data_IF_379459100210
#
_entry.id   IF_379459100210
#
_cell.length_a   1.000
_cell.length_b   1.000
_cell.length_c   1.000
_cell.angle_alpha   90.00
_cell.angle_beta   90.00
_cell.angle_gamma   90.00
#
_symmetry.space_group_name_H-M   'P 1'
#
loop_
_entity.id
_entity.type
_entity.pdbx_description
1 polymer ?
#
# COMPACT_ATOMS: atom_id res chain seq x y z
N UNK A 1 -5.86 14.11 9.41
CA UNK A 1 -5.56 14.46 11.10
C UNK A 1 -6.52 15.37 11.66
N UNK A 2 -7.43 15.88 11.51
CA UNK A 2 -8.89 15.92 12.43
C UNK A 2 -9.03 14.59 12.96
N UNK A 3 -9.65 13.74 12.28
CA UNK A 3 -9.57 12.27 12.95
C UNK A 3 -8.73 11.76 14.06
N UNK A 4 -7.34 11.91 13.32
CA UNK A 4 -6.44 11.20 14.70
C UNK A 4 -6.40 11.89 15.88
N UNK A 5 -6.86 13.55 15.81
CA UNK A 5 -6.95 14.42 16.39
C UNK A 5 -7.71 13.96 17.42
N UNK A 6 -9.20 13.92 16.77
CA UNK A 6 -10.48 13.19 17.23
C UNK A 6 -10.35 11.88 18.59
N UNK A 7 -9.64 11.25 17.63
CA UNK A 7 -9.17 9.84 18.50
C UNK A 7 -8.76 9.92 19.80
N UNK A 8 -7.38 11.01 19.11
CA UNK A 8 -6.56 11.32 20.59
C UNK A 8 -7.23 11.91 21.78
N UNK A 9 -7.52 12.98 21.40
CA UNK A 9 -8.77 13.81 22.58
C UNK A 9 -9.60 12.87 22.69
N UNK A 10 -10.25 11.72 22.00
CA UNK A 10 -11.71 10.69 22.72
C UNK A 10 -10.98 9.62 23.60
N UNK A 11 -9.58 9.39 23.93
CA UNK A 11 -8.43 8.20 24.32
C UNK A 11 -7.92 9.17 25.42
N UNK A 12 -7.88 10.65 25.26
CA UNK A 12 -7.24 11.21 26.52
C UNK A 12 -8.41 11.59 27.80
N UNK A 13 -9.82 12.23 26.68
CA UNK A 13 -11.17 12.34 27.79
C UNK A 13 -11.68 11.44 28.78
N UNK A 14 -11.93 9.98 27.43
CA UNK A 14 -12.46 8.84 28.56
C UNK A 14 -12.32 8.84 29.89
N UNK A 15 -10.43 8.59 30.34
CA UNK A 15 -10.37 8.47 31.64
C UNK A 15 -11.30 8.96 32.75
N UNK A 16 -11.24 10.64 32.25
CA UNK A 16 -12.08 11.66 32.77
C UNK A 16 -13.56 11.13 33.28
N UNK A 17 -13.89 9.70 32.53
CA UNK A 17 -15.45 9.76 32.40
C UNK A 17 -15.42 8.56 34.08
N UNK A 18 -14.56 8.11 34.29
CA UNK A 18 -14.09 7.40 35.64
C UNK A 18 -13.86 8.09 36.66
N UNK A 19 -13.36 8.99 36.65
CA UNK A 19 -12.38 10.18 37.64
C UNK A 19 -14.06 10.98 37.77
N UNK A 20 -14.13 11.94 36.86
CA UNK A 20 -15.51 12.74 37.38
C UNK A 20 -16.48 11.68 37.64
N UNK A 21 -16.87 12.29 39.25
CA UNK A 21 -18.12 11.66 39.70
C UNK A 21 -19.76 12.39 38.41
N UNK A 22 -19.62 11.51 37.40
CA UNK A 22 -21.05 11.89 36.93
C UNK A 22 -22.14 12.32 37.71
N UNK A 23 -22.80 13.64 37.77
CA UNK A 23 -23.79 14.03 38.40
C UNK A 23 -25.08 13.29 38.45
N UNK A 24 -25.05 12.34 37.23
CA UNK A 24 -26.02 11.15 37.24
C UNK A 24 -25.14 10.03 37.74
N UNK A 25 -26.16 9.13 38.73
CA UNK A 25 -25.61 7.66 39.13
C UNK A 25 -25.97 6.98 38.63
N UNK A 26 -24.88 6.52 37.70
CA UNK A 26 -24.59 5.69 36.20
C UNK A 26 -23.86 4.63 37.19
N UNK A 27 -24.18 3.30 37.63
CA UNK A 27 -23.37 2.49 37.38
C UNK A 27 -22.22 1.90 36.80
N UNK A 28 -21.04 1.67 37.50
CA UNK A 28 -19.61 1.49 36.66
C UNK A 28 -20.05 0.64 35.52
N UNK A 29 -20.27 -0.43 35.33
CA UNK A 29 -20.55 -0.97 33.71
C UNK A 29 -21.35 -0.19 32.95
N UNK A 30 -21.86 1.03 33.28
CA UNK A 30 -23.32 1.87 32.03
C UNK A 30 -21.81 2.49 31.81
N UNK A 31 -20.60 3.43 32.85
CA UNK A 31 -19.21 4.05 31.91
C UNK A 31 -18.64 3.33 31.30
N UNK A 32 -18.31 1.99 31.55
CA UNK A 32 -17.58 1.29 30.69
C UNK A 32 -18.13 1.12 29.53
N UNK A 33 -19.35 1.11 29.58
CA UNK A 33 -20.43 1.10 28.05
C UNK A 33 -19.87 1.98 27.39
N UNK A 34 -20.19 3.32 27.92
CA UNK A 34 -20.52 4.16 27.08
C UNK A 34 -18.60 4.75 26.71
N UNK A 35 -17.59 4.64 27.67
CA UNK A 35 -16.45 4.94 27.45
C UNK A 35 -16.11 3.62 25.92
N UNK A 36 -16.22 2.44 25.65
CA UNK A 36 -16.10 1.53 24.80
C UNK A 36 -16.83 2.01 23.80
N UNK A 37 -18.31 2.43 23.46
CA UNK A 37 -19.37 3.26 22.15
C UNK A 37 -17.94 4.34 21.89
N UNK A 38 -17.75 5.11 22.97
CA UNK A 38 -17.07 6.59 22.18
C UNK A 38 -15.50 6.27 21.60
N UNK A 39 -14.92 5.18 22.30
CA UNK A 39 -13.27 4.84 22.06
C UNK A 39 -13.93 4.06 20.31
N UNK A 40 -14.70 3.44 20.42
CA UNK A 40 -15.12 2.01 19.41
C UNK A 40 -15.37 3.01 17.84
N UNK A 41 -16.04 4.14 18.19
CA UNK A 41 -16.62 5.27 17.16
C UNK A 41 -15.55 6.06 16.61
N UNK A 42 -14.56 6.07 17.75
CA UNK A 42 -13.77 7.34 16.73
C UNK A 42 -12.95 6.14 16.16
N UNK A 43 -12.53 5.20 16.36
CA UNK A 43 -11.62 4.30 16.46
C UNK A 43 -12.07 3.38 14.99
N UNK A 44 -13.53 2.92 14.86
CA UNK A 44 -13.18 2.79 13.54
C UNK A 44 -13.49 3.58 12.24
N UNK A 45 -13.82 4.88 12.46
CA UNK A 45 -14.06 6.52 11.80
C UNK A 45 -12.85 6.20 11.05
N UNK A 46 -11.55 6.51 12.08
CA UNK A 46 -10.31 6.99 11.78
C UNK A 46 -9.68 5.73 11.29
N UNK A 47 -10.16 4.62 11.44
CA UNK A 47 -9.65 3.59 10.89
C UNK A 47 -10.03 3.32 9.32
N UNK A 48 -11.09 3.70 8.93
CA UNK A 48 -12.27 3.73 7.64
C UNK A 48 -11.11 4.89 6.51
N UNK A 49 -11.47 6.09 7.34
CA UNK A 49 -10.35 7.24 6.65
C UNK A 49 -8.94 6.80 6.29
N UNK A 50 -8.31 6.17 7.39
CA UNK A 50 -6.89 5.52 7.21
C UNK A 50 -6.92 4.07 5.98
N UNK A 51 -7.61 3.34 5.57
CA UNK A 51 -7.91 2.70 4.81
C UNK A 51 -8.34 2.81 3.34
N UNK A 52 -9.06 4.10 3.42
CA UNK A 52 -9.11 4.89 2.18
C UNK A 52 -7.97 6.05 1.72
N UNK A 53 -7.58 6.59 2.50
CA UNK A 53 -6.61 7.22 2.44
C UNK A 53 -4.60 6.58 2.10
N UNK A 54 -4.92 5.45 2.75
CA UNK A 54 -3.26 4.79 2.69
C UNK A 54 -3.27 3.95 1.34
N UNK A 55 -4.01 4.11 0.17
CA UNK A 55 -3.08 3.83 -1.71
C UNK A 55 -2.71 5.31 -1.68
N UNK A 56 -3.32 6.31 -1.37
CA UNK A 56 -3.32 7.58 -1.95
C UNK A 56 -1.67 8.07 -2.31
N UNK A 57 -1.14 8.11 -3.66
CA UNK A 57 0.12 8.67 -3.92
C UNK A 57 0.01 9.81 -4.29
N UNK A 58 0.96 10.91 -3.38
CA UNK A 58 1.49 12.21 -3.31
C UNK A 58 2.31 12.79 -4.48
N UNK A 59 3.53 11.79 -4.93
CA UNK A 59 4.59 12.10 -5.92
C UNK A 59 4.47 10.89 -6.84
N UNK A 60 4.53 10.73 -7.53
CA UNK A 60 4.99 9.64 -8.69
C UNK A 60 6.24 10.44 -9.63
N UNK A 61 7.03 9.42 -9.56
CA UNK A 61 8.64 9.55 -10.25
C UNK A 61 8.68 8.33 -11.12
N UNK A 62 9.10 8.74 -12.74
CA UNK A 62 9.46 7.61 -13.34
C UNK A 62 10.63 7.48 -13.62
N UNK A 63 11.46 6.41 -13.03
CA UNK A 63 12.51 6.50 -13.41
C UNK A 63 13.32 5.73 -14.40
N UNK A 64 14.12 6.29 -15.12
CA UNK A 64 14.84 6.17 -16.54
C UNK A 64 15.52 5.48 -15.85
N UNK A 65 15.54 3.98 -17.02
CA UNK A 65 16.86 2.92 -16.73
C UNK A 65 18.15 3.57 -17.05
N UNK A 66 19.00 3.57 -15.81
CA UNK A 66 20.62 3.58 -16.18
C UNK A 66 20.95 2.79 -17.09
N UNK A 67 21.02 2.79 -18.28
CA UNK A 67 21.50 1.65 -19.44
C UNK A 67 20.44 1.11 -20.39
N UNK A 68 21.07 0.67 -21.73
CA UNK A 68 20.31 0.43 -22.77
C UNK A 68 18.52 0.34 -22.95
N UNK A 69 18.07 1.33 -23.48
CA UNK A 69 16.38 0.57 -23.92
C UNK A 69 16.09 -0.77 -24.46
N UNK A 70 15.70 -1.31 -22.94
CA UNK A 70 14.33 -2.33 -23.41
C UNK A 70 13.61 -1.68 -23.24
N UNK A 71 12.43 -1.74 -24.54
CA UNK A 71 11.08 -1.17 -24.53
C UNK A 71 10.44 -1.52 -23.85
N UNK A 72 10.45 -2.37 -22.39
CA UNK A 72 9.45 -2.87 -21.72
C UNK A 72 9.53 -2.45 -20.33
N UNK A 73 10.70 -1.88 -19.83
CA UNK A 73 11.05 -2.08 -18.45
C UNK A 73 11.15 -0.63 -17.91
N UNK A 74 9.75 0.25 -18.01
CA UNK A 74 9.86 1.36 -17.05
C UNK A 74 9.70 1.37 -15.82
N UNK A 75 10.83 2.03 -15.24
CA UNK A 75 10.67 2.10 -13.16
C UNK A 75 9.61 2.85 -13.21
N UNK A 76 8.80 2.85 -11.52
CA UNK A 76 7.42 3.78 -11.54
C UNK A 76 8.07 3.82 -9.86
N UNK A 77 8.43 5.28 -9.43
CA UNK A 77 8.73 5.44 -8.20
C UNK A 77 7.23 6.09 -7.42
N UNK A 78 6.37 5.42 -6.09
CA UNK A 78 5.37 5.77 -5.80
C UNK A 78 5.22 6.64 -4.50
N UNK A 79 5.02 7.75 -4.12
CA UNK A 79 5.20 7.75 -2.61
C UNK A 79 3.68 8.08 -2.19
N UNK A 80 3.79 7.36 -0.98
CA UNK A 80 2.61 6.92 -0.12
C UNK A 80 2.72 7.20 1.52
N UNK A 81 1.77 7.73 2.24
CA UNK A 81 1.51 7.62 3.26
C UNK A 81 0.95 6.66 4.41
N UNK A 82 1.42 6.84 5.35
CA UNK A 82 1.06 5.69 6.25
C UNK A 82 -0.15 6.81 7.20
N UNK A 83 -0.78 6.31 8.14
CA UNK A 83 -1.80 6.93 8.87
C UNK A 83 -1.34 7.92 9.93
N UNK A 84 0.08 7.43 9.89
CA UNK A 84 1.19 8.67 11.41
C UNK A 84 1.84 9.53 9.96
N UNK A 85 1.62 9.69 8.88
CA UNK A 85 2.29 10.34 8.35
C UNK A 85 3.53 10.10 7.85
N UNK A 86 3.66 8.94 8.25
CA UNK A 86 5.23 8.26 7.49
C UNK A 86 5.26 7.99 5.94
N UNK A 87 6.07 8.53 5.05
CA UNK A 87 6.70 8.72 4.18
C UNK A 87 7.02 7.11 3.87
N UNK A 88 6.54 6.11 2.59
CA UNK A 88 6.51 4.93 2.20
C UNK A 88 6.79 5.15 0.55
N UNK A 89 8.35 4.83 0.38
CA UNK A 89 8.23 4.78 -1.27
C UNK A 89 8.41 3.93 -1.79
N UNK A 90 7.76 3.62 -2.74
CA UNK A 90 7.43 2.28 -3.39
C UNK A 90 7.83 2.27 -5.21
N UNK A 91 8.98 1.38 -5.34
CA UNK A 91 9.79 1.69 -6.36
C UNK A 91 9.21 0.29 -7.01
N UNK A 92 8.71 0.13 -8.60
CA UNK A 92 8.29 -0.64 -9.14
C UNK A 92 9.23 -0.77 -10.60
N UNK A 93 9.37 -1.82 -10.73
CA UNK A 93 10.76 -1.40 -11.64
C UNK A 93 10.59 -2.07 -13.02
N UNK A 94 8.67 -3.07 -13.22
CA UNK A 94 8.16 -3.04 -14.50
C UNK A 94 7.20 -2.84 -14.43
N UNK A 95 6.38 -1.83 -14.96
CA UNK A 95 4.88 -1.53 -14.84
C UNK A 95 3.90 -2.42 -15.74
N UNK A 96 4.48 -3.31 -16.46
CA UNK A 96 3.46 -4.34 -16.69
C UNK A 96 2.97 -5.18 -15.62
N UNK A 97 3.31 -5.57 -14.52
CA UNK A 97 2.76 -5.48 -13.15
C UNK A 97 1.81 -4.78 -12.68
N UNK A 98 1.74 -3.66 -13.16
CA UNK A 98 0.57 -2.54 -12.49
C UNK A 98 -1.13 -2.57 -13.50
N UNK A 99 -1.65 -3.24 -12.64
CA UNK A 99 -3.07 -4.11 -13.15
C UNK A 99 -4.06 -3.05 -12.60
N UNK A 100 -4.83 -2.66 -12.96
CA UNK A 100 -6.20 -1.50 -12.98
C UNK A 100 -6.90 -2.48 -11.53
N UNK A 101 -7.22 -2.05 -10.37
CA UNK A 101 -7.64 -2.23 -9.30
C UNK A 101 -8.89 -2.66 -8.83
N UNK A 102 -9.13 -3.67 -8.47
CA UNK A 102 -10.66 -4.26 -7.97
C UNK A 102 -11.08 -3.28 -6.83
N UNK A 103 -10.22 -2.99 -6.47
CA UNK A 103 -10.10 -2.35 -4.78
C UNK A 103 -10.60 -0.73 -4.92
N UNK A 104 -11.81 -0.48 -4.18
CA UNK A 104 -12.49 1.11 -4.40
C UNK A 104 -11.05 1.89 -3.76
N UNK A 105 -10.81 3.17 -4.49
CA UNK A 105 -10.20 4.10 -3.83
C UNK A 105 -8.70 3.63 -4.02
N UNK A 106 -7.83 2.97 -5.17
CA UNK A 106 -7.18 2.42 -5.81
C UNK A 106 -7.15 2.74 -7.40
N UNK A 107 -6.28 3.08 -8.01
CA UNK A 107 -6.66 3.06 -9.13
C UNK A 107 -5.57 1.35 -9.74
N UNK A 108 -4.13 1.48 -9.37
CA UNK A 108 -3.66 0.31 -9.40
C UNK A 108 -3.32 -0.16 -8.42
N UNK A 109 -3.15 -1.76 -8.79
CA UNK A 109 -3.00 -3.21 -7.32
C UNK A 109 -1.61 -3.83 -8.21
N UNK A 110 -0.52 -4.22 -7.75
CA UNK A 110 0.25 -5.13 -8.34
C UNK A 110 -0.10 -6.32 -8.28
N UNK A 111 0.02 -7.05 -9.49
CA UNK A 111 -0.29 -8.11 -10.46
C UNK A 111 -0.04 -9.30 -8.99
N UNK A 112 -0.85 -10.08 -8.35
CA UNK A 112 -0.66 -11.32 -8.27
C UNK A 112 -0.76 -12.32 -8.82
N UNK A 113 -0.78 -12.43 -10.27
CA UNK A 113 -0.38 -13.54 -11.28
C UNK A 113 -0.13 -12.55 -12.48
N UNK A 114 1.18 -13.28 -12.76
CA UNK A 114 1.38 -12.65 -14.37
C UNK A 114 1.58 -13.96 -15.23
N UNK A 115 1.65 -13.67 -16.57
CA UNK A 115 1.72 -14.47 -17.23
C UNK A 115 2.44 -13.61 -19.03
N UNK A 116 3.95 -14.36 -18.65
CA UNK A 116 4.40 -13.83 -19.74
C UNK A 116 4.10 -14.26 -20.92
N UNK A 117 4.19 -13.43 -22.04
CA UNK A 117 4.06 -13.09 -23.52
C UNK A 117 4.34 -14.51 -24.17
N UNK A 118 3.70 -15.31 -25.15
CA UNK A 118 4.36 -16.71 -24.87
C UNK A 118 5.76 -16.79 -26.11
N UNK A 119 6.05 -15.90 -26.37
CA UNK A 119 7.45 -15.40 -27.58
C UNK A 119 8.73 -15.33 -26.61
N UNK A 120 8.15 -14.76 -25.41
CA UNK A 120 9.27 -13.91 -24.31
C UNK A 120 9.34 -15.02 -23.38
N UNK A 121 8.37 -15.91 -22.62
CA UNK A 121 8.31 -17.45 -22.05
C UNK A 121 9.45 -18.31 -22.86
N UNK A 122 8.97 -18.36 -24.23
CA UNK A 122 9.20 -19.55 -24.99
C UNK A 122 11.16 -18.81 -25.16
N UNK A 123 11.84 -17.73 -25.41
CA UNK A 123 13.17 -17.45 -25.30
C UNK A 123 13.77 -17.60 -24.10
N UNK A 124 13.02 -16.87 -22.63
CA UNK A 124 13.56 -16.70 -21.50
C UNK A 124 13.89 -18.56 -21.01
N UNK A 125 12.55 -19.23 -21.88
CA UNK A 125 13.36 -20.79 -21.34
C UNK A 125 14.47 -21.45 -22.24
N UNK A 126 14.28 -20.97 -23.59
CA UNK A 126 15.65 -21.55 -24.56
C UNK A 126 17.18 -21.16 -23.90
N UNK A 127 17.17 -20.23 -23.16
CA UNK A 127 17.99 -19.20 -22.65
C UNK A 127 18.56 -19.94 -21.27
N UNK A 128 17.66 -21.02 -20.40
CA UNK A 128 17.53 -21.52 -19.07
C UNK A 128 17.59 -20.41 -17.81
N UNK A 129 16.45 -19.06 -18.70
CA UNK A 129 16.64 -18.28 -17.50
C UNK A 129 15.33 -18.69 -16.68
N UNK A 130 14.43 -19.91 -16.84
CA UNK A 130 13.31 -20.15 -16.05
C UNK A 130 13.08 -21.57 -15.49
N UNK A 131 13.21 -22.09 -14.34
CA UNK A 131 12.36 -20.95 -13.43
C UNK A 131 13.37 -20.01 -12.62
N UNK A 132 13.22 -18.52 -12.04
CA UNK A 132 13.38 -18.24 -11.37
C UNK A 132 12.69 -16.96 -10.28
N UNK A 133 13.74 -16.48 -9.42
CA UNK A 133 12.75 -15.52 -8.48
C UNK A 133 13.12 -13.82 -8.58
N UNK A 134 12.73 -13.21 -8.97
CA UNK A 134 12.95 -12.11 -9.11
C UNK A 134 12.18 -11.01 -8.39
N UNK A 135 12.70 -9.63 -8.01
CA UNK A 135 12.00 -8.40 -7.07
C UNK A 135 11.58 -7.28 -8.49
N UNK A 136 10.06 -7.21 -8.44
CA UNK A 136 9.49 -6.38 -9.06
C UNK A 136 9.02 -5.08 -8.15
N UNK A 137 9.14 -5.26 -7.21
CA UNK A 137 8.85 -3.80 -6.66
C UNK A 137 9.50 -3.97 -5.22
N UNK A 138 9.82 -2.82 -4.66
CA UNK A 138 10.31 -2.69 -3.32
C UNK A 138 9.65 -1.86 -2.69
N UNK A 139 9.42 -1.76 -1.27
CA UNK A 139 8.78 -0.60 -0.44
C UNK A 139 10.34 -0.15 0.53
N UNK A 140 10.38 0.88 0.77
CA UNK A 140 11.25 1.39 1.51
C UNK A 140 10.69 2.79 2.34
N UNK A 141 11.46 3.14 3.51
CA UNK A 141 11.36 4.29 3.92
C UNK A 141 11.90 5.61 3.86
N UNK A 142 11.58 6.65 4.75
CA UNK A 142 12.07 7.61 4.30
C UNK A 142 13.75 7.38 4.05
N UNK A 143 14.25 6.47 5.13
CA UNK A 143 15.41 6.83 5.33
C UNK A 143 16.26 5.20 4.15
N UNK A 144 15.66 5.29 3.05
CA UNK A 144 15.98 4.57 1.80
C UNK A 144 16.21 3.14 2.46
N UNK A 145 15.70 2.54 4.03
CA UNK A 145 15.49 1.21 4.10
C UNK A 145 14.18 0.29 4.12
N UNK A 146 14.58 -0.76 2.63
CA UNK A 146 13.60 -1.38 2.65
C UNK A 146 12.89 -1.87 3.74
N UNK A 147 11.14 -2.27 3.86
CA UNK A 147 10.55 -2.44 4.17
C UNK A 147 10.06 -3.67 3.89
N UNK A 148 9.93 -3.93 2.94
CA UNK A 148 8.82 -4.53 2.05
C UNK A 148 9.70 -4.98 0.47
N UNK A 149 9.30 -6.37 0.12
CA UNK A 149 9.84 -6.41 -1.41
C UNK A 149 8.78 -7.40 -2.21
N UNK A 150 7.77 -7.01 -3.22
CA UNK A 150 6.92 -7.96 -3.99
C UNK A 150 8.15 -8.72 -5.31
N UNK A 151 7.72 -10.28 -5.12
CA UNK A 151 8.93 -10.86 -5.35
C UNK A 151 7.42 -11.74 -6.76
N UNK A 152 7.96 -11.78 -7.66
CA UNK A 152 7.22 -12.86 -8.33
C UNK A 152 8.30 -14.28 -8.55
N UNK A 153 7.47 -15.22 -8.18
CA UNK A 153 8.33 -16.72 -8.88
C UNK A 153 7.92 -17.26 -10.27
N UNK A 154 8.53 -17.24 -11.27
CA UNK A 154 8.50 -17.64 -12.42
C UNK A 154 9.01 -19.20 -12.46
N UNK A 155 7.35 -19.91 -12.82
CA UNK A 155 7.51 -21.30 -13.44
C UNK A 155 8.30 -21.17 -14.93
N UNK A 156 8.14 -22.70 -15.30
CA UNK A 156 9.04 -23.25 -16.80
C UNK A 156 8.02 -22.58 -18.03
N UNK A 157 6.53 -22.65 -17.74
CA UNK A 157 5.81 -22.16 -18.14
C UNK A 157 5.88 -20.59 -18.41
N UNK A 158 6.25 -19.63 -17.86
CA UNK A 158 6.30 -18.47 -17.73
C UNK A 158 5.63 -18.17 -16.87
N UNK A 159 4.49 -18.94 -16.21
CA UNK A 159 3.77 -18.14 -15.00
C UNK A 159 4.30 -17.79 -14.28
N UNK A 160 3.95 -16.52 -13.56
CA UNK A 160 5.01 -16.25 -12.73
C UNK A 160 3.66 -15.75 -11.62
N UNK A 161 4.18 -16.14 -10.02
CA UNK A 161 2.96 -16.22 -8.98
C UNK A 161 3.52 -15.21 -8.20
N UNK A 162 3.14 -14.03 -7.46
CA UNK A 162 3.44 -12.81 -6.99
C UNK A 162 3.52 -13.09 -5.41
N UNK A 163 4.35 -12.72 -4.82
CA UNK A 163 3.93 -13.03 -3.07
C UNK A 163 4.65 -11.63 -2.28
N UNK A 164 4.13 -11.23 -1.58
CA UNK A 164 4.55 -9.86 -0.36
C UNK A 164 5.78 -10.96 0.23
N UNK A 165 6.89 -9.92 1.06
CA UNK A 165 7.72 -9.98 2.17
C UNK A 165 7.70 -8.66 2.18
N UNK A 166 7.10 -9.02 3.72
CA UNK A 166 7.37 -7.72 4.34
C UNK A 166 6.45 -6.64 4.66
N UNK A 167 6.34 -5.76 4.22
CA UNK A 167 5.34 -4.71 4.02
C UNK A 167 5.54 -3.62 2.93
N UNK A 168 5.00 -4.33 2.17
CA UNK A 168 4.57 -3.90 0.68
C UNK A 168 3.39 -3.11 0.65
N UNK A 169 3.49 -2.00 -0.34
CA UNK A 169 2.10 -0.86 -0.37
C UNK A 169 2.03 -1.93 -1.95
N UNK A 170 0.81 -2.36 -1.85
CA UNK A 170 0.20 -3.69 -2.97
C UNK A 170 -0.66 -2.33 -3.53
N UNK A 171 -1.57 -1.68 -3.72
CA UNK A 171 -2.54 -1.06 -3.81
C UNK A 171 -1.90 0.87 -4.17
N UNK A 172 -2.05 1.70 -5.45
CA UNK A 172 -1.85 2.53 -5.17
C UNK A 172 -3.42 3.57 -6.11
N UNK A 173 -3.74 4.61 -5.36
CA UNK A 173 -4.56 5.76 -6.05
C UNK A 173 -3.92 6.87 -6.53
N UNK A 174 -3.51 6.85 -7.73
CA UNK A 174 -3.18 7.91 -8.76
C UNK A 174 -4.06 9.06 -9.30
N UNK A 175 -4.07 10.08 -8.96
CA UNK A 175 -4.33 10.95 -9.66
C UNK A 175 -4.01 11.05 -11.40
N UNK A 176 -4.76 11.88 -11.99
CA UNK A 176 -4.12 12.05 -13.89
C UNK A 176 -3.68 12.54 -13.99
N UNK A 177 -3.41 13.72 -12.90
CA UNK A 177 -2.57 14.66 -13.00
C UNK A 177 -1.27 14.71 -12.37
N UNK A 178 -1.22 13.07 -11.77
CA UNK A 178 0.38 13.13 -11.04
C UNK A 178 0.92 12.38 -12.48
N UNK A 179 0.12 12.22 -13.55
CA UNK A 179 0.97 11.43 -14.66
C UNK A 179 1.00 12.02 -16.07
N UNK A 180 2.22 12.13 -16.35
CA UNK A 180 3.10 13.02 -17.11
C UNK A 180 2.59 12.48 -18.54
N UNK A 181 2.79 11.05 -18.16
CA UNK A 181 2.51 10.46 -19.87
C UNK A 181 1.72 8.96 -19.08
N UNK A 182 1.53 8.63 -20.42
CA UNK A 182 0.02 7.59 -19.79
C UNK A 182 0.96 5.94 -19.57
N UNK A 183 0.86 5.15 -18.92
CA UNK A 183 1.74 3.80 -18.68
C UNK A 183 1.63 2.87 -19.35
N UNK A 184 0.55 2.85 -20.30
CA UNK A 184 0.37 2.26 -21.89
C UNK A 184 0.23 3.17 -23.18
#
# INVERSE_FOLDING_TARGET
MFSLSSLGLTLAVTPLMFIMETTSALPLTGRFVLAGIAVATSGVSTALISWCGKPYVTKLRWLEPEGTPKESTRALEMTTFTLRLRERITRVYDTAFLVPASRPFATWELAEMFQLPRAEAAREKSAGLLPREETIAETTNKDGKVIGRWIVNWSEDGMGRCREIGRVARYFNVHEELLDRPIR
#
